data_IF_790058308746
#
_entry.id   IF_790058308746
#
_cell.length_a   1.000
_cell.length_b   1.000
_cell.length_c   1.000
_cell.angle_alpha   90.00
_cell.angle_beta   90.00
_cell.angle_gamma   90.00
#
_symmetry.space_group_name_H-M   'P 1'
#
loop_
_entity.id
_entity.type
_entity.pdbx_description
1 polymer ?
#
# COMPACT_ATOMS: atom_id res chain seq x y z
N UNK A 1 13.10 0.25 -14.08
CA UNK A 1 12.03 -0.06 -14.12
C UNK A 1 10.61 1.19 -14.11
N UNK A 2 9.58 1.43 -14.90
CA UNK A 2 8.69 2.39 -14.80
C UNK A 2 7.62 1.66 -13.19
N UNK A 3 6.79 2.60 -12.79
CA UNK A 3 6.27 2.12 -12.04
C UNK A 3 4.90 1.48 -12.09
N UNK A 4 5.12 0.38 -11.17
CA UNK A 4 3.91 -0.71 -11.56
C UNK A 4 2.68 0.32 -11.54
N UNK A 5 1.37 -0.52 -12.31
CA UNK A 5 0.31 0.20 -12.46
C UNK A 5 -0.25 -0.12 -11.41
N UNK A 6 -0.96 0.44 -10.72
CA UNK A 6 -1.63 0.74 -9.66
C UNK A 6 -3.44 -0.03 -9.92
N UNK A 7 -3.80 -0.55 -11.37
CA UNK A 7 -5.16 -1.36 -10.93
C UNK A 7 -5.07 -3.03 -10.93
N UNK A 8 -6.13 -3.26 -11.64
CA UNK A 8 -6.32 -5.24 -11.12
C UNK A 8 -5.04 -6.03 -11.99
N UNK A 9 -4.27 -4.98 -13.07
CA UNK A 9 -3.37 -5.94 -14.12
C UNK A 9 -1.99 -5.78 -12.80
N UNK A 10 -1.64 -4.75 -12.59
CA UNK A 10 -0.85 -4.88 -11.13
C UNK A 10 -0.86 -5.24 -9.87
N UNK A 11 -0.07 -4.86 -8.90
CA UNK A 11 0.05 -6.38 -7.95
C UNK A 11 0.26 -5.23 -6.58
N UNK A 12 -0.21 -3.95 -6.50
CA UNK A 12 -0.86 -2.88 -5.30
C UNK A 12 -1.80 -3.78 -4.15
N UNK A 13 -2.89 -4.70 -4.86
CA UNK A 13 -3.73 -4.90 -4.16
C UNK A 13 -3.78 -6.12 -3.49
N UNK A 14 -2.41 -6.70 -3.69
CA UNK A 14 -1.82 -8.34 -2.53
C UNK A 14 -0.91 -7.82 -1.61
N UNK A 15 -1.29 -6.22 -1.09
CA UNK A 15 -0.77 -6.13 -0.09
C UNK A 15 -1.85 -5.40 0.67
N UNK A 16 -1.86 -5.51 2.05
CA UNK A 16 -2.87 -4.98 3.44
C UNK A 16 -2.79 -3.44 3.25
N UNK A 17 -4.04 -2.52 3.80
CA UNK A 17 -3.89 -1.12 3.50
C UNK A 17 -2.78 -0.62 4.69
N UNK A 18 -2.40 -0.86 5.31
CA UNK A 18 -1.46 -0.40 6.41
C UNK A 18 -0.14 -0.66 5.64
N UNK A 19 -0.06 -1.53 5.01
CA UNK A 19 1.35 -1.57 4.20
C UNK A 19 1.93 -0.98 3.36
N UNK A 20 0.45 -0.60 2.57
CA UNK A 20 0.53 0.49 1.27
C UNK A 20 0.64 2.10 2.20
N UNK A 21 -0.26 2.14 3.65
CA UNK A 21 0.23 3.12 3.72
C UNK A 21 1.45 3.36 4.60
N UNK A 22 2.35 2.96 5.11
CA UNK A 22 3.37 2.89 5.80
C UNK A 22 4.65 2.83 4.22
N UNK A 23 4.12 1.95 3.55
CA UNK A 23 5.07 2.07 1.92
C UNK A 23 4.84 3.90 1.58
N UNK A 24 3.80 4.24 1.54
CA UNK A 24 3.95 5.52 0.83
C UNK A 24 3.99 6.64 1.92
N UNK A 25 4.07 6.63 3.27
CA UNK A 25 4.60 7.09 4.06
C UNK A 25 5.78 7.49 4.36
N UNK A 26 6.16 6.47 4.75
CA UNK A 26 7.80 6.12 5.27
C UNK A 26 8.84 5.82 4.05
N UNK A 27 8.42 5.33 2.88
CA UNK A 27 9.35 4.59 1.80
C UNK A 27 9.20 3.20 1.71
N UNK A 28 9.60 2.89 1.06
CA UNK A 28 9.77 1.16 0.67
C UNK A 28 10.98 0.36 1.52
N UNK A 29 11.72 1.33 1.83
CA UNK A 29 13.15 0.82 2.45
C UNK A 29 12.71 0.42 4.08
N UNK A 30 12.49 2.00 4.39
CA UNK A 30 11.92 1.53 5.84
C UNK A 30 10.54 0.87 6.22
N UNK A 31 9.53 1.19 5.45
CA UNK A 31 8.23 -0.40 5.64
C UNK A 31 8.93 -1.50 5.28
N UNK A 32 9.78 -2.34 4.52
CA UNK A 32 9.93 -3.37 3.86
C UNK A 32 11.03 -3.98 4.87
N UNK A 33 12.35 -3.17 5.70
CA UNK A 33 13.00 -3.22 6.75
C UNK A 33 14.40 -4.14 6.08
N UNK A 34 13.80 -3.70 4.35
CA UNK A 34 15.04 -4.28 3.30
C UNK A 34 16.59 -3.46 3.68
N UNK A 35 17.47 -4.29 4.11
CA UNK A 35 18.93 -3.53 3.89
C UNK A 35 19.43 -3.33 2.13
N UNK A 36 19.98 -1.93 1.94
CA UNK A 36 20.66 -2.08 0.61
C UNK A 36 19.66 -1.99 -0.58
N UNK A 37 18.02 -2.19 -0.68
CA UNK A 37 17.13 -1.49 -1.73
C UNK A 37 17.01 0.04 -1.89
N UNK A 38 17.10 0.39 -3.02
CA UNK A 38 17.12 1.73 -3.58
C UNK A 38 15.94 1.95 -4.27
N UNK A 39 15.05 2.43 -3.64
CA UNK A 39 13.53 3.13 -4.31
C UNK A 39 13.66 4.08 -4.78
N UNK A 40 13.06 4.36 -6.15
CA UNK A 40 13.21 6.24 -6.37
C UNK A 40 11.76 6.54 -6.02
N UNK A 41 10.80 5.43 -5.19
CA UNK A 41 9.31 5.72 -4.51
C UNK A 41 9.91 6.92 -3.41
N UNK A 42 9.57 7.89 -3.34
CA UNK A 42 9.88 8.98 -2.40
C UNK A 42 9.36 8.73 -1.12
N UNK A 43 9.95 8.86 -0.08
CA UNK A 43 8.50 9.25 1.51
C UNK A 43 7.66 10.06 1.24
N UNK A 44 6.23 10.28 1.86
CA UNK A 44 5.73 11.09 1.94
C UNK A 44 5.33 11.90 3.21
N UNK A 45 5.71 11.31 4.16
CA UNK A 45 5.62 11.75 5.47
C UNK A 45 5.72 13.14 5.85
N UNK A 46 6.54 13.71 5.20
CA UNK A 46 6.62 15.64 5.86
C UNK A 46 5.89 16.41 4.25
N UNK A 47 4.88 15.53 3.15
CA UNK A 47 4.16 16.38 1.84
C UNK A 47 3.14 16.27 2.32
N UNK A 48 2.32 15.15 2.37
CA UNK A 48 0.84 14.60 2.75
C UNK A 48 0.46 14.14 4.05
N UNK A 49 -0.32 14.44 4.27
CA UNK A 49 -1.15 14.48 5.52
C UNK A 49 -1.30 12.91 5.97
N UNK A 50 -1.81 12.15 7.08
CA UNK A 50 -2.68 10.42 6.79
C UNK A 50 -3.52 10.49 6.62
N UNK A 51 -4.41 11.75 6.01
CA UNK A 51 -5.87 11.53 6.25
C UNK A 51 -5.43 11.75 4.51
N UNK A 52 -4.85 12.47 3.40
CA UNK A 52 -4.94 12.65 2.27
C UNK A 52 -3.89 11.20 1.81
N UNK A 53 -3.09 10.72 2.45
CA UNK A 53 -2.70 9.21 2.04
C UNK A 53 -3.87 8.44 2.18
N UNK A 54 -4.71 8.22 3.04
CA UNK A 54 -5.52 7.12 3.27
C UNK A 54 -6.94 7.50 1.78
N UNK A 55 -6.67 8.66 1.56
CA UNK A 55 -7.76 9.12 1.02
C UNK A 55 -7.63 8.89 -0.97
N UNK A 56 -6.09 8.72 -0.95
CA UNK A 56 -5.56 8.55 -2.44
C UNK A 56 -5.52 6.84 -1.68
N UNK A 57 -5.15 6.74 -1.26
CA UNK A 57 -5.26 4.85 -1.59
C UNK A 57 -6.68 4.41 -1.29
N UNK A 58 -7.85 4.85 -0.92
CA UNK A 58 -8.99 4.89 -1.00
C UNK A 58 -9.46 5.14 -2.63
N UNK A 59 -9.27 6.05 -3.00
CA UNK A 59 -9.51 6.35 -4.54
C UNK A 59 -9.23 5.35 -5.41
N UNK A 60 -7.82 4.74 -5.20
CA UNK A 60 -7.33 3.82 -5.67
C UNK A 60 -7.75 2.30 -5.67
N UNK A 61 -8.34 1.79 -4.72
CA UNK A 61 -8.94 1.18 -4.09
C UNK A 61 -10.34 1.19 -5.00
N UNK A 62 -10.64 2.00 -4.89
CA UNK A 62 -12.02 2.30 -5.48
C UNK A 62 -11.89 1.88 -7.04
N UNK A 63 -11.02 2.26 -7.49
CA UNK A 63 -10.88 1.85 -8.86
C UNK A 63 -10.95 0.35 -9.56
N UNK A 64 -10.12 -0.91 -8.32
CA UNK A 64 -10.50 -2.11 -8.94
C UNK A 64 -11.53 -2.75 -9.58
N UNK A 65 -11.71 -3.67 -9.64
CA UNK A 65 -13.12 -4.56 -9.96
C UNK A 65 -13.19 -5.34 -8.77
N UNK A 66 -14.82 -5.30 -8.48
CA UNK A 66 -15.72 -5.84 -7.12
C UNK A 66 -14.80 -6.94 -6.32
N UNK A 67 -14.62 -7.79 -7.24
CA UNK A 67 -14.00 -8.97 -6.83
C UNK A 67 -12.66 -9.13 -6.29
N UNK A 68 -11.80 -8.05 -7.01
CA UNK A 68 -10.51 -7.74 -6.35
C UNK A 68 -10.64 -7.14 -5.25
N UNK A 69 -11.78 -6.29 -4.70
CA UNK A 69 -11.64 -5.04 -3.91
C UNK A 69 -12.45 -6.48 -2.28
N UNK A 70 -12.98 -7.39 -2.20
CA UNK A 70 -13.40 -7.86 -2.11
C UNK A 70 -12.36 -8.78 -1.34
N UNK A 71 -11.53 -9.20 -1.89
CA UNK A 71 -10.43 -9.96 -1.75
C UNK A 71 -9.35 -9.57 -0.66
N UNK A 72 -9.51 -7.80 -1.24
CA UNK A 72 -8.59 -7.13 -0.87
C UNK A 72 -9.08 -6.97 0.98
N UNK A 73 -10.26 -6.93 0.39
CA UNK A 73 -10.64 -6.40 1.93
C UNK A 73 -10.85 -7.75 3.19
N UNK A 74 -10.71 -8.82 2.56
CA UNK A 74 -10.71 -10.41 3.14
C UNK A 74 -9.02 -10.14 3.92
N UNK A 75 -7.71 -9.88 2.80
CA UNK A 75 -6.64 -9.99 3.02
C UNK A 75 -6.30 -8.89 4.20
N UNK A 76 -6.86 -7.60 4.46
CA UNK A 76 -7.18 -6.83 5.57
C UNK A 76 -7.47 -6.96 6.33
N UNK A 77 -8.46 -7.99 6.17
CA UNK A 77 -9.57 -8.29 7.83
C UNK A 77 -8.41 -9.74 8.74
N UNK A 78 -7.63 -10.41 7.81
CA UNK A 78 -6.55 -11.50 7.97
C UNK A 78 -5.29 -10.83 8.62
N UNK A 79 -4.76 -9.82 7.74
CA UNK A 79 -3.64 -8.89 8.20
C UNK A 79 -3.78 -8.28 9.93
N UNK A 80 -5.60 -8.07 10.45
CA UNK A 80 -5.80 -7.32 11.37
C UNK A 80 -5.96 -8.53 12.84
N UNK A 81 -5.43 -9.28 12.19
CA UNK A 81 -5.70 -10.81 13.48
C UNK A 81 -4.63 -11.27 13.84
N UNK A 82 -3.38 -10.95 12.80
CA UNK A 82 -2.05 -11.39 12.88
C UNK A 82 -1.55 -10.44 14.10
N UNK A 83 -1.16 -11.68 15.04
CA UNK A 83 -0.24 -10.51 16.22
C UNK A 83 0.89 -10.26 16.10
N UNK A 84 1.14 -8.65 16.20
CA UNK A 84 2.33 -7.80 15.21
C UNK A 84 3.53 -8.30 16.52
N UNK A 85 4.49 -8.97 15.52
CA UNK A 85 5.65 -9.83 16.00
C UNK A 85 6.64 -8.68 16.76
#
# INVERSE_FOLDING_TARGET
MPAPPHDETGHTWHHPDQVLFDITKLGVVRAANLENYRSAMPAYEDILTDDEIIAILSYIKSTWPADVRERHDELNRVYSMEPRS
#
